data_IF_338773474248
#
_entry.id   IF_338773474248
#
_cell.length_a   1.000
_cell.length_b   1.000
_cell.length_c   1.000
_cell.angle_alpha   90.00
_cell.angle_beta   90.00
_cell.angle_gamma   90.00
#
_symmetry.space_group_name_H-M   'P 1'
#
loop_
_entity.id
_entity.type
_entity.pdbx_description
1 polymer ?
#
# COMPACT_ATOMS: atom_id res chain seq x y z
N UNK A 1 -11.85 -5.20 -21.06
CA UNK A 1 -11.12 -6.39 -20.48
C UNK A 1 -9.67 -5.86 -19.83
N UNK A 2 -8.61 -4.80 -20.68
CA UNK A 2 -7.28 -5.33 -20.44
C UNK A 2 -6.93 -3.71 -19.63
N UNK A 3 -8.09 -2.86 -19.02
CA UNK A 3 -7.98 -1.41 -18.32
C UNK A 3 -7.96 -2.35 -16.75
N UNK A 4 -9.21 -2.97 -16.21
CA UNK A 4 -9.33 -3.71 -14.97
C UNK A 4 -8.35 -4.72 -14.30
N UNK A 5 -7.43 -5.09 -15.18
CA UNK A 5 -6.14 -6.02 -14.96
C UNK A 5 -5.49 -5.28 -14.32
N UNK A 6 -5.08 -3.81 -15.06
CA UNK A 6 -4.16 -2.89 -14.93
C UNK A 6 -4.44 -2.08 -13.43
N UNK A 7 -5.65 -1.78 -13.20
CA UNK A 7 -6.45 -1.10 -11.93
C UNK A 7 -5.93 -1.81 -10.48
N UNK A 8 -6.56 -3.56 -11.11
CA UNK A 8 -6.30 -4.67 -9.82
C UNK A 8 -4.69 -4.25 -9.61
N UNK A 9 -3.88 -4.84 -10.77
CA UNK A 9 -2.30 -4.42 -10.38
C UNK A 9 -1.88 -3.32 -9.47
N UNK A 10 -1.91 -2.10 -9.75
CA UNK A 10 -2.00 -1.26 -9.25
C UNK A 10 -2.28 -1.22 -7.80
N UNK A 11 -3.95 -1.18 -7.65
CA UNK A 11 -4.45 -1.44 -6.23
C UNK A 11 -3.65 -2.43 -5.57
N UNK A 12 -3.38 -3.98 -5.82
CA UNK A 12 -2.49 -4.93 -5.47
C UNK A 12 -1.13 -4.50 -4.96
N UNK A 13 -0.19 -3.76 -5.62
CA UNK A 13 0.96 -3.29 -5.39
C UNK A 13 0.71 -2.22 -4.19
N UNK A 14 0.04 -1.15 -4.43
CA UNK A 14 -0.53 -0.67 -3.37
C UNK A 14 -1.01 -0.79 -2.06
N UNK A 15 -1.57 -2.07 -1.80
CA UNK A 15 -1.78 -2.29 -0.93
C UNK A 15 -0.53 -3.16 -0.29
N UNK A 16 0.06 -4.17 -1.08
CA UNK A 16 1.25 -4.62 -0.99
C UNK A 16 2.52 -3.98 -0.09
N UNK A 17 2.64 -2.82 -0.88
CA UNK A 17 3.57 -1.70 -0.20
C UNK A 17 3.44 -0.72 1.04
N UNK A 18 1.90 -0.78 1.49
CA UNK A 18 1.47 -0.23 2.15
C UNK A 18 1.56 -0.99 3.45
N UNK A 19 0.97 -2.42 3.50
CA UNK A 19 1.57 -3.30 3.97
C UNK A 19 2.73 -3.66 4.90
N UNK A 20 3.76 -3.87 4.17
CA UNK A 20 5.04 -3.56 4.28
C UNK A 20 5.89 -2.31 5.06
N UNK A 21 5.12 -1.33 4.55
CA UNK A 21 5.46 0.01 5.51
C UNK A 21 4.66 -0.26 6.56
N UNK A 22 3.52 -0.96 6.84
CA UNK A 22 3.19 -0.80 8.01
C UNK A 22 3.55 -2.16 8.84
N UNK A 23 4.64 -2.70 8.37
CA UNK A 23 4.73 -4.14 9.25
C UNK A 23 6.35 -3.76 9.87
N UNK A 24 6.81 -2.82 8.95
CA UNK A 24 8.17 -2.03 9.25
C UNK A 24 7.76 -0.88 10.37
N UNK A 25 7.13 -0.54 10.57
CA UNK A 25 6.55 0.36 11.43
C UNK A 25 5.90 -0.24 13.30
N UNK A 26 5.23 -1.23 12.97
CA UNK A 26 4.94 -2.57 13.76
C UNK A 26 6.22 -3.32 14.65
N UNK A 27 7.40 -3.20 13.89
CA UNK A 27 8.39 -3.72 13.83
C UNK A 27 9.63 -2.56 14.93
N UNK A 28 9.35 -1.74 14.19
CA UNK A 28 10.25 -0.29 15.28
C UNK A 28 9.31 -0.34 16.58
N UNK A 29 8.12 -0.10 16.70
CA UNK A 29 7.64 0.11 17.58
C UNK A 29 7.73 -1.17 18.23
N UNK A 30 7.41 -2.59 18.09
CA UNK A 30 7.34 -3.48 18.95
C UNK A 30 9.00 -3.75 19.30
N UNK A 31 10.39 -3.21 19.13
CA UNK A 31 11.42 -3.18 19.65
C UNK A 31 11.49 -2.09 20.64
N UNK A 32 11.48 -1.25 20.22
CA UNK A 32 10.86 0.08 21.09
C UNK A 32 10.44 0.09 22.21
N UNK A 33 8.88 -0.61 22.21
CA UNK A 33 8.13 -0.58 23.26
C UNK A 33 7.85 -1.96 23.96
N UNK A 34 8.08 -2.51 23.16
CA UNK A 34 7.90 -4.49 23.38
C UNK A 34 6.27 -4.63 23.63
N UNK A 35 5.50 -4.19 22.26
CA UNK A 35 4.10 -4.06 22.44
C UNK A 35 4.13 -4.68 21.25
N UNK A 36 3.54 -5.92 21.05
CA UNK A 36 3.42 -7.15 20.03
C UNK A 36 1.84 -6.34 19.47
N UNK A 37 1.16 -6.10 20.34
CA UNK A 37 -0.34 -5.71 19.98
C UNK A 37 -0.44 -5.05 19.15
N UNK A 38 0.60 -4.04 18.54
CA UNK A 38 0.68 -2.88 17.24
C UNK A 38 0.37 -3.70 15.76
N UNK A 39 1.09 -5.27 15.95
CA UNK A 39 1.13 -5.90 14.44
C UNK A 39 -0.79 -6.23 14.17
N UNK A 40 -1.26 -6.13 15.08
CA UNK A 40 -3.04 -6.54 14.91
C UNK A 40 -3.92 -5.00 14.20
N UNK A 41 -3.03 -4.24 14.48
CA UNK A 41 -3.72 -2.46 13.99
C UNK A 41 -2.68 -2.29 12.98
N UNK A 42 -1.87 -2.12 13.01
CA UNK A 42 -0.64 -1.38 11.86
C UNK A 42 -0.88 -2.21 10.26
N UNK A 43 -0.81 -3.75 10.34
CA UNK A 43 -1.40 -4.16 8.74
C UNK A 43 -2.82 -3.75 8.51
N UNK A 44 -3.57 -3.95 9.35
CA UNK A 44 -4.81 -3.36 8.40
C UNK A 44 -4.74 -1.88 7.84
N UNK A 45 -3.76 -0.94 8.69
CA UNK A 45 -3.86 0.42 8.26
C UNK A 45 -3.10 0.55 7.21
N UNK A 46 -2.18 -0.32 6.89
CA UNK A 46 -0.88 -0.20 5.96
C UNK A 46 -1.66 -0.49 4.97
N UNK A 47 -2.55 -1.64 4.88
CA UNK A 47 -3.34 -2.08 3.92
C UNK A 47 -4.27 -1.00 3.36
N UNK A 48 -5.21 -0.33 4.44
CA UNK A 48 -6.27 0.34 4.03
C UNK A 48 -5.37 2.09 2.95
N UNK A 49 -4.02 2.48 3.64
CA UNK A 49 -2.76 3.45 3.18
C UNK A 49 -2.62 2.90 1.90
N UNK A 50 -2.35 1.99 1.78
CA UNK A 50 -1.70 1.37 0.47
C UNK A 50 -2.79 1.65 -0.53
N UNK A 51 -4.03 1.09 -0.32
CA UNK A 51 -4.55 1.52 -1.90
C UNK A 51 -4.98 2.72 -2.46
N UNK A 52 -4.82 3.74 -2.09
CA UNK A 52 -4.91 5.18 -2.72
C UNK A 52 -3.36 5.70 -3.09
N UNK A 53 -2.09 4.81 -2.69
CA UNK A 53 -0.75 5.09 -3.38
C UNK A 53 -1.45 4.42 -4.24
N UNK A 54 -1.73 3.26 -4.54
CA UNK A 54 -1.83 2.00 -5.59
C UNK A 54 -3.04 2.76 -6.33
N UNK A 55 -4.06 3.41 -6.25
CA UNK A 55 -4.75 4.08 -7.08
C UNK A 55 -3.80 5.46 -7.89
N UNK A 56 -3.06 6.49 -7.37
CA UNK A 56 -2.42 7.32 -7.86
C UNK A 56 -1.10 7.24 -8.50
N UNK A 57 -0.68 5.90 -8.04
CA UNK A 57 0.64 5.34 -8.92
C UNK A 57 -0.30 4.70 -10.40
N UNK A 58 -1.43 4.40 -10.23
CA UNK A 58 -2.17 3.82 -11.69
C UNK A 58 -2.83 5.32 -12.07
N UNK A 59 -2.94 6.23 -11.77
CA UNK A 59 -3.17 7.57 -12.07
C UNK A 59 -2.23 8.42 -12.94
N UNK A 60 -0.69 8.29 -12.30
CA UNK A 60 0.09 9.16 -13.19
C UNK A 60 0.77 7.94 -14.08
N UNK A 61 0.71 6.43 -14.28
CA UNK A 61 0.68 5.74 -15.30
C UNK A 61 0.11 6.12 -16.53
N UNK A 62 -1.41 6.18 -16.68
CA UNK A 62 -1.79 6.48 -17.05
C UNK A 62 -1.79 7.78 -17.94
N UNK A 63 -1.57 8.89 -16.83
CA UNK A 63 -1.32 10.25 -17.67
C UNK A 63 -0.29 10.04 -18.50
N UNK A 64 0.94 9.57 -17.90
CA UNK A 64 2.29 9.43 -18.78
C UNK A 64 2.26 8.33 -20.03
N UNK A 65 1.09 7.42 -20.16
CA UNK A 65 0.99 7.28 -21.58
C UNK A 65 -0.13 7.93 -22.74
N UNK A 66 -0.42 8.65 -21.55
CA UNK A 66 -1.85 9.74 -22.68
C UNK A 66 -0.96 10.99 -23.22
N UNK A 67 0.47 11.22 -23.27
CA UNK A 67 1.76 11.59 -23.74
C UNK A 67 1.25 13.44 -23.00
N UNK A 68 1.40 13.09 -22.23
CA UNK A 68 2.52 14.70 -21.37
C UNK A 68 3.58 14.73 -21.15
#
# INVERSE_FOLDING_TARGET
>A
MKQNNIESKYIGQGMGIGIAIGALIALIVNITTGDDSVWSYMIPIGASMGVPIGLGLNERHKKKQLGE
#
